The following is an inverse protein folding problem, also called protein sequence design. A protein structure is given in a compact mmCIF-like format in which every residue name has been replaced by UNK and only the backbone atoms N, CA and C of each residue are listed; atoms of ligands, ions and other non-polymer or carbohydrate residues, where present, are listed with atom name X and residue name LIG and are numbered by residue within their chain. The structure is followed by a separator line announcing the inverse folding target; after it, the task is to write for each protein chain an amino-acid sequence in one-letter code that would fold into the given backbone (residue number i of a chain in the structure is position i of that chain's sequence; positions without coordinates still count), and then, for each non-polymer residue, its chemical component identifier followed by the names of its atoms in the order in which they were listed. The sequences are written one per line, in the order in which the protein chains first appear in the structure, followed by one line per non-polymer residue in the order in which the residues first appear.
data_IF_133591737003
#
_entry.id   IF_133591737003
#
_cell.length_a   1.000
_cell.length_b   1.000
_cell.length_c   1.000
_cell.angle_alpha   90.00
_cell.angle_beta   90.00
_cell.angle_gamma   90.00
#
_symmetry.space_group_name_H-M   'P 1'
#
loop_
_entity.id
_entity.type
_entity.pdbx_description
1 polymer ?
#
# COMPACT_ATOMS: atom_id res chain seq x y z
N UNK A 1 -24.13 28.76 11.92
CA UNK A 1 -23.74 27.51 10.69
C UNK A 1 -23.02 26.95 10.82
N UNK A 2 -22.00 26.33 11.90
CA UNK A 2 -20.81 25.57 11.91
C UNK A 2 -20.46 25.37 11.07
N UNK A 3 -19.24 25.66 10.28
CA UNK A 3 -19.02 24.62 8.98
C UNK A 3 -18.20 23.91 9.81
N UNK A 4 -18.50 22.54 9.56
CA UNK A 4 -17.68 21.22 10.22
C UNK A 4 -16.76 21.07 8.77
N UNK A 5 -15.26 21.34 9.56
CA UNK A 5 -14.19 20.86 8.89
C UNK A 5 -14.18 19.30 8.68
N UNK A 6 -14.91 19.32 7.04
CA UNK A 6 -14.59 18.10 6.37
C UNK A 6 -13.34 17.21 6.36
N UNK A 7 -12.83 16.64 7.77
CA UNK A 7 -11.56 16.31 7.01
C UNK A 7 -11.47 14.56 6.45
N UNK A 8 -10.84 14.61 5.64
CA UNK A 8 -11.13 13.27 4.60
C UNK A 8 -10.46 11.83 5.71
N UNK A 9 -11.16 10.81 5.87
CA UNK A 9 -10.75 9.87 6.58
C UNK A 9 -9.37 9.26 6.59
N UNK A 10 -8.68 9.22 5.30
CA UNK A 10 -6.80 9.11 5.68
C UNK A 10 -6.45 10.07 6.63
N UNK A 11 -6.87 11.20 6.09
CA UNK A 11 -6.21 12.35 7.34
C UNK A 11 -6.77 11.85 9.04
N UNK A 12 -7.81 11.75 9.27
CA UNK A 12 -8.75 11.62 10.31
C UNK A 12 -8.25 10.27 11.33
N UNK A 13 -7.99 9.17 10.21
CA UNK A 13 -7.77 7.98 11.23
C UNK A 13 -6.02 7.48 10.37
N UNK A 14 -5.13 8.39 10.20
CA UNK A 14 -3.55 8.51 10.67
C UNK A 14 -3.11 8.24 11.44
N UNK A 15 -2.38 7.17 11.95
CA UNK A 15 -2.02 6.88 13.03
C UNK A 15 -0.89 8.09 13.77
N UNK A 16 -1.24 8.34 15.04
CA UNK A 16 -0.52 9.69 15.68
C UNK A 16 0.34 9.09 16.66
N UNK A 17 0.49 7.64 17.01
CA UNK A 17 1.12 6.93 17.57
C UNK A 17 1.99 5.99 16.90
N UNK A 18 3.40 5.40 17.12
CA UNK A 18 3.89 4.53 16.40
C UNK A 18 3.60 2.90 16.70
N UNK A 19 2.90 2.80 18.38
CA UNK A 19 1.99 1.94 18.06
C UNK A 19 1.30 1.17 17.29
N UNK A 20 0.19 2.43 17.21
CA UNK A 20 -0.67 1.91 16.26
C UNK A 20 -0.83 1.79 14.51
N UNK A 21 0.26 1.86 14.20
CA UNK A 21 0.75 1.55 12.74
C UNK A 21 0.48 -0.20 12.74
N UNK A 22 0.27 -0.49 11.47
CA UNK A 22 0.00 -1.33 10.64
C UNK A 22 1.67 -1.30 10.37
N UNK A 23 2.45 -2.26 10.50
CA UNK A 23 3.87 -2.83 10.79
C UNK A 23 4.04 -4.39 9.94
N UNK A 24 4.39 -4.86 9.62
CA UNK A 24 5.30 -6.14 9.68
C UNK A 24 6.15 -6.67 10.79
N UNK A 25 6.10 -7.73 11.26
CA UNK A 25 7.10 -8.17 12.30
C UNK A 25 8.40 -7.40 12.56
N UNK A 26 9.38 -7.73 11.15
CA UNK A 26 10.59 -7.57 11.41
C UNK A 26 10.64 -5.95 11.43
N UNK A 27 10.13 -5.13 10.40
CA UNK A 27 10.44 -3.86 10.53
C UNK A 27 9.61 -3.26 11.68
N UNK A 28 8.63 -3.55 12.74
CA UNK A 28 8.51 -3.40 14.21
C UNK A 28 9.76 -3.51 14.88
N UNK A 29 10.29 -5.02 14.77
CA UNK A 29 11.53 -5.02 15.42
C UNK A 29 12.66 -4.09 15.23
N UNK A 30 12.86 -3.45 13.96
CA UNK A 30 14.46 -2.90 13.62
C UNK A 30 13.86 -1.30 14.22
N UNK A 31 12.81 -1.17 13.76
CA UNK A 31 12.45 0.44 14.26
C UNK A 31 12.30 0.78 15.88
N UNK A 32 11.39 -0.19 16.74
CA UNK A 32 12.00 -0.07 18.07
C UNK A 32 13.13 -0.36 18.80
N UNK A 33 14.34 -1.31 17.87
CA UNK A 33 15.93 -1.01 17.95
C UNK A 33 16.21 0.15 17.88
N UNK A 34 16.29 1.20 16.89
CA UNK A 34 16.39 2.55 16.75
C UNK A 34 16.10 3.55 18.29
N UNK A 35 14.91 3.23 18.51
CA UNK A 35 14.60 3.98 20.30
C UNK A 35 14.88 3.57 20.87
N UNK A 36 15.19 1.65 21.43
CA UNK A 36 16.29 1.56 22.77
C UNK A 36 17.57 2.02 22.42
N UNK A 37 17.79 2.05 21.36
CA UNK A 37 19.38 2.07 21.21
C UNK A 37 20.07 3.70 21.71
N UNK A 38 18.79 4.45 21.23
CA UNK A 38 19.26 6.33 20.95
C UNK A 38 20.43 6.15 19.94
N UNK A 39 20.33 5.46 19.17
CA UNK A 39 21.02 5.45 18.02
C UNK A 39 20.22 5.52 16.20
N UNK A 40 19.96 7.03 15.96
CA UNK A 40 18.81 6.81 14.79
C UNK A 40 19.64 6.91 13.50
N UNK A 41 19.78 5.95 12.81
CA UNK A 41 20.57 6.23 11.51
C UNK A 41 19.74 6.63 10.55
N UNK A 42 20.85 7.04 9.21
CA UNK A 42 20.24 7.18 7.91
C UNK A 42 19.60 6.11 7.46
N UNK A 43 17.91 6.64 7.20
CA UNK A 43 16.95 5.26 6.91
C UNK A 43 16.39 5.62 5.22
N UNK A 44 15.83 4.83 4.56
CA UNK A 44 15.67 4.91 2.93
C UNK A 44 14.17 3.06 3.25
N UNK A 45 13.02 3.90 3.26
CA UNK A 45 11.75 3.21 3.47
C UNK A 45 10.86 3.06 1.84
N UNK A 46 11.03 1.89 1.31
CA UNK A 46 10.62 2.01 0.28
C UNK A 46 9.50 0.44 -0.20
N UNK A 47 8.51 0.75 -1.07
CA UNK A 47 7.89 -0.59 -0.93
C UNK A 47 6.22 0.64 -2.07
N UNK A 48 5.22 -0.10 -2.17
CA UNK A 48 4.07 -0.02 -2.78
C UNK A 48 3.70 1.54 -2.22
N UNK A 49 2.33 2.37 -2.70
CA UNK A 49 2.08 3.30 -2.17
C UNK A 49 0.86 2.74 -0.80
N UNK A 50 0.79 3.59 -0.08
CA UNK A 50 -0.75 3.29 0.96
C UNK A 50 -0.02 2.09 2.10
N UNK A 51 1.36 1.69 2.11
CA UNK A 51 1.37 1.04 2.91
C UNK A 51 2.09 1.53 3.98
N UNK A 52 2.20 3.39 4.56
CA UNK A 52 2.49 3.72 6.01
C UNK A 52 4.27 4.10 5.79
N UNK A 53 4.66 3.72 4.96
CA UNK A 53 5.83 5.00 4.78
C UNK A 53 6.38 6.02 5.14
N UNK A 54 5.69 6.86 5.16
CA UNK A 54 5.59 8.32 5.29
C UNK A 54 5.12 8.49 6.74
N UNK A 55 4.44 8.03 7.24
CA UNK A 55 3.39 7.76 8.65
C UNK A 55 4.33 7.18 9.20
N UNK A 56 4.91 6.01 9.57
CA UNK A 56 5.66 5.55 10.41
C UNK A 56 7.40 6.21 10.45
N UNK A 57 7.57 6.88 9.64
CA UNK A 57 8.91 7.63 9.82
C UNK A 57 8.36 8.96 10.59
N UNK A 58 7.22 9.53 10.39
CA UNK A 58 7.08 11.18 11.39
C UNK A 58 6.83 10.22 12.33
N UNK A 59 6.14 9.42 12.87
CA UNK A 59 6.02 9.13 14.05
C UNK A 59 7.67 8.31 15.00
N UNK A 60 7.95 7.40 13.80
CA UNK A 60 9.08 7.34 14.53
C UNK A 60 10.20 8.31 15.23
N UNK A 61 10.12 9.27 14.31
CA UNK A 61 10.88 10.50 15.14
C UNK A 61 10.37 11.11 15.76
N UNK A 62 8.90 11.15 16.08
CA UNK A 62 8.39 11.97 17.43
C UNK A 62 8.55 11.12 18.42
N UNK A 63 8.49 9.62 17.98
CA UNK A 63 8.87 9.05 19.54
C UNK A 63 10.33 9.39 19.66
N UNK A 64 11.37 9.11 18.88
CA UNK A 64 12.63 9.23 19.35
C UNK A 64 12.68 10.20 19.93
N UNK A 65 12.13 11.49 19.37
CA UNK A 65 12.56 12.84 20.39
C UNK A 65 11.69 12.90 21.72
N UNK A 66 10.64 12.26 22.26
CA UNK A 66 9.79 12.29 22.74
C UNK A 66 10.90 11.21 23.92
N UNK A 67 11.09 10.59 23.74
CA UNK A 67 11.94 9.60 25.05
C UNK A 67 13.50 9.76 24.82
N UNK A 68 13.80 10.94 24.05
CA UNK A 68 15.13 11.83 24.23
C UNK A 68 15.33 13.34 24.54
N UNK A 69 13.95 13.77 25.13
CA UNK A 69 13.17 14.68 25.68
C UNK A 69 13.73 15.97 24.90
N UNK A 70 13.55 15.88 23.58
CA UNK A 70 14.02 16.62 22.51
C UNK A 70 12.84 16.80 21.76
N UNK A 71 11.81 16.84 22.08
CA UNK A 71 10.49 17.04 21.20
C UNK A 71 10.67 18.72 20.65
N UNK A 72 10.84 18.37 19.55
CA UNK A 72 10.67 20.08 19.03
C UNK A 72 10.01 19.82 17.44
N UNK A 73 9.26 20.52 16.97
CA UNK A 73 8.54 20.66 15.71
C UNK A 73 9.77 21.01 14.98
N UNK A 74 10.63 22.39 15.40
CA UNK A 74 11.70 22.72 14.52
C UNK A 74 12.97 22.12 14.37
N UNK A 75 13.27 20.61 14.88
CA UNK A 75 14.33 19.90 14.38
C UNK A 75 13.36 18.78 13.58
N UNK A 76 12.29 18.78 13.12
CA UNK A 76 12.12 18.02 11.22
C UNK A 76 11.37 19.27 10.13
N UNK A 77 11.90 18.53 9.31
CA UNK A 77 11.62 19.02 8.05
C UNK A 77 10.86 18.11 7.06
N UNK A 78 9.93 17.96 6.33
CA UNK A 78 9.51 17.06 5.95
C UNK A 78 9.78 17.75 3.90
N UNK A 79 9.97 16.88 3.17
CA UNK A 79 10.17 17.80 1.54
C UNK A 79 9.65 16.86 0.68
N UNK A 80 9.12 17.18 -0.49
CA UNK A 80 8.84 16.39 -1.31
C UNK A 80 9.57 16.83 -2.64
N UNK A 81 10.27 15.42 -2.83
CA UNK A 81 11.43 15.76 -3.53
C UNK A 81 10.28 15.47 -5.30
N UNK A 82 9.19 15.55 -5.38
CA UNK A 82 8.46 15.58 -6.62
C UNK A 82 7.93 17.32 -6.87
N UNK A 83 8.10 18.06 -5.72
CA UNK A 83 7.23 19.19 -6.12
C UNK A 83 8.23 20.31 -6.35
N UNK A 84 9.39 20.38 -5.85
CA UNK A 84 10.59 21.17 -6.39
C UNK A 84 11.56 20.59 -7.73
N UNK A 85 11.10 21.44 -8.37
CA UNK A 85 11.48 20.92 -10.31
C UNK A 85 13.22 21.55 -10.32
N UNK A 86 13.55 21.29 -9.01
CA UNK A 86 15.57 21.39 -9.13
C UNK A 86 15.93 21.15 -7.64
N UNK A 87 17.02 20.39 -8.11
CA UNK A 87 17.99 19.87 -6.66
C UNK A 87 18.08 21.17 -5.85
N UNK A 88 18.45 22.97 -6.60
CA UNK A 88 19.08 23.82 -5.96
C UNK A 88 18.07 24.05 -4.92
N UNK A 89 16.89 23.95 -5.18
CA UNK A 89 15.63 24.27 -4.51
C UNK A 89 15.63 23.41 -2.87
N UNK A 90 15.74 21.75 -2.71
CA UNK A 90 15.85 21.31 -2.01
C UNK A 90 17.19 21.57 -1.06
N UNK A 91 18.08 21.50 -1.57
CA UNK A 91 19.79 21.88 -1.41
C UNK A 91 19.55 23.02 -0.26
N UNK A 92 18.84 23.97 -0.98
CA UNK A 92 19.00 25.63 -0.17
C UNK A 92 17.97 25.50 1.12
N UNK A 93 16.73 24.46 0.79
CA UNK A 93 16.22 23.96 2.11
C UNK A 93 16.63 23.44 3.06
N UNK A 94 17.26 22.24 2.48
CA UNK A 94 18.08 21.58 3.56
C UNK A 94 19.37 22.57 4.13
N UNK A 95 19.97 23.23 3.52
CA UNK A 95 21.29 24.14 4.21
C UNK A 95 20.52 25.55 5.01
N UNK A 96 19.42 25.58 4.89
CA UNK A 96 18.96 26.70 5.67
C UNK A 96 18.27 25.99 6.82
N UNK A 97 17.79 24.63 6.50
CA UNK A 97 17.21 24.07 7.99
C UNK A 97 18.63 23.48 8.63
N UNK A 98 19.48 22.88 8.20
CA UNK A 98 21.09 22.53 9.09
C UNK A 98 21.36 23.21 9.73
N UNK A 99 21.73 24.92 9.23
CA UNK A 99 22.27 26.06 9.51
C UNK A 99 21.36 26.66 10.25
N UNK A 100 20.17 26.62 10.21
CA UNK A 100 18.91 27.34 11.86
C UNK A 100 19.55 27.06 12.65
N UNK A 101 19.80 28.22 14.04
CA UNK A 101 19.80 28.22 15.15
C UNK A 101 18.81 28.27 15.45
N UNK A 102 18.23 26.78 16.36
CA UNK A 102 17.33 26.59 17.23
C UNK A 102 17.67 27.41 18.20
N UNK A 103 17.34 28.63 18.58
CA UNK A 103 17.33 29.64 20.07
C UNK A 103 17.15 28.49 21.41
N UNK A 104 16.27 27.24 21.53
CA UNK A 104 16.45 26.98 22.52
C UNK A 104 16.48 25.21 22.66
N UNK A 105 16.76 24.70 21.55
CA UNK A 105 16.64 23.62 21.34
C UNK A 105 18.17 22.41 21.13
N UNK A 106 18.54 21.66 21.66
CA UNK A 106 20.08 21.27 21.52
C UNK A 106 19.45 19.31 21.06
N UNK A 107 19.34 19.17 19.73
CA UNK A 107 19.21 17.52 19.04
C UNK A 107 19.10 17.02 17.94
N UNK A 108 19.38 16.05 17.50
CA UNK A 108 19.34 15.59 16.50
C UNK A 108 18.03 16.42 15.28
N UNK A 109 18.48 16.82 14.33
CA UNK A 109 17.80 17.01 13.21
C UNK A 109 17.36 16.03 11.98
N UNK A 110 16.46 16.13 11.72
CA UNK A 110 15.55 15.23 10.93
C UNK A 110 15.05 15.93 9.56
N UNK A 111 15.42 15.54 8.43
CA UNK A 111 15.27 15.69 6.92
C UNK A 111 14.30 14.24 6.26
N UNK A 112 13.10 14.52 6.49
CA UNK A 112 12.34 13.30 5.35
C UNK A 112 12.19 13.65 4.08
N UNK A 113 12.79 12.91 3.17
CA UNK A 113 12.65 13.49 1.73
C UNK A 113 11.67 12.51 0.64
N UNK A 114 10.15 12.73 0.72
CA UNK A 114 9.86 11.73 0.00
C UNK A 114 9.54 11.78 -1.43
N UNK A 115 9.20 10.84 -1.92
CA UNK A 115 9.29 10.51 -3.49
C UNK A 115 10.59 10.43 -4.35
N UNK A 116 11.47 10.30 -3.40
CA UNK A 116 12.95 10.70 -4.26
C UNK A 116 13.10 9.76 -4.97
N UNK A 117 12.45 8.77 -5.80
CA UNK A 117 12.29 7.59 -6.77
C UNK A 117 11.82 8.73 -8.14
N UNK A 118 11.68 9.75 -8.16
CA UNK A 118 11.15 11.18 -9.00
C UNK A 118 12.51 11.95 -9.17
N UNK A 119 13.43 11.71 -8.49
CA UNK A 119 14.78 12.77 -8.67
C UNK A 119 15.52 12.37 -9.98
N UNK A 120 16.61 13.04 -10.41
CA UNK A 120 17.50 12.93 -11.03
C UNK A 120 18.38 12.38 -10.80
N UNK A 121 18.97 11.42 -11.40
CA UNK A 121 20.66 11.28 -11.40
C UNK A 121 20.97 12.20 -10.90
N UNK A 122 21.55 13.11 -11.60
CA UNK A 122 22.13 14.49 -10.90
C UNK A 122 21.84 14.94 -9.30
N UNK A 123 20.61 14.96 -9.26
CA UNK A 123 20.37 15.36 -7.89
C UNK A 123 20.17 13.91 -6.67
N UNK A 124 19.86 12.99 -6.87
CA UNK A 124 20.44 11.59 -6.03
C UNK A 124 22.26 12.71 -5.60
N UNK A 125 22.97 12.44 -7.01
CA UNK A 125 24.69 12.12 -6.63
C UNK A 125 24.52 13.73 -5.28
N UNK A 126 24.10 15.09 -5.73
CA UNK A 126 24.60 15.95 -5.10
C UNK A 126 23.45 15.71 -3.76
N UNK A 127 22.90 15.03 -3.16
CA UNK A 127 21.81 14.75 -2.19
C UNK A 127 23.44 13.64 -1.26
N UNK A 128 23.68 12.31 -2.06
CA UNK A 128 24.92 11.90 -1.67
C UNK A 128 25.91 12.59 -0.95
N UNK A 129 26.42 13.85 -1.78
CA UNK A 129 27.44 14.92 -1.05
C UNK A 129 26.86 15.77 0.53
N UNK A 130 25.59 16.28 0.27
CA UNK A 130 24.91 16.43 1.11
C UNK A 130 24.87 15.53 2.50
N UNK A 131 24.91 14.18 2.29
CA UNK A 131 24.82 13.32 3.62
C UNK A 131 26.42 13.03 3.91
N UNK A 132 27.39 13.48 3.31
CA UNK A 132 28.72 13.55 3.50
C UNK A 132 29.04 15.11 4.19
N UNK A 133 28.14 15.65 4.13
CA UNK A 133 28.93 16.98 4.81
C UNK A 133 28.14 17.42 6.36
N UNK A 134 26.72 16.68 6.38
CA UNK A 134 25.94 16.67 7.51
C UNK A 134 26.17 15.65 8.40
N UNK A 135 27.86 14.84 8.19
CA UNK A 135 27.04 13.37 8.91
C UNK A 135 27.21 13.77 10.97
N UNK A 136 26.99 15.13 11.47
CA UNK A 136 26.97 15.22 13.06
C UNK A 136 25.21 16.09 13.40
N UNK A 137 24.80 15.49 13.94
CA UNK A 137 23.11 15.58 14.10
C UNK A 137 22.47 15.86 13.15
N UNK A 138 22.55 15.03 12.44
CA UNK A 138 21.19 15.19 11.19
C UNK A 138 21.28 13.66 10.42
N UNK A 139 19.92 13.18 10.58
CA UNK A 139 19.79 12.31 10.16
C UNK A 139 18.55 12.34 8.85
N UNK A 140 18.97 11.83 8.02
CA UNK A 140 18.17 11.89 6.53
C UNK A 140 17.43 10.62 6.49
N UNK A 141 15.57 10.99 6.03
CA UNK A 141 14.84 9.90 6.64
C UNK A 141 14.06 9.93 4.75
N UNK A 142 14.71 9.09 3.61
CA UNK A 142 14.56 8.61 2.21
C UNK A 142 12.87 7.93 2.34
N UNK A 143 12.14 8.15 1.32
CA UNK A 143 10.76 7.55 1.06
C UNK A 143 11.42 7.30 -0.37
N UNK A 144 10.87 5.92 -1.15
CA UNK A 144 10.05 6.00 -2.88
C UNK A 144 8.91 4.92 -2.78
N UNK A 145 8.88 4.78 -3.61
CA UNK A 145 7.87 3.61 -4.35
C UNK A 145 8.52 2.31 -4.66
N UNK A 146 9.67 2.84 -5.88
CA UNK A 146 10.62 1.78 -6.88
C UNK A 146 12.27 2.23 -6.39
N UNK A 147 12.60 1.26 -5.39
CA UNK A 147 14.10 1.53 -5.16
C UNK A 147 15.22 1.23 -6.14
N UNK A 148 14.36 0.58 -7.51
CA UNK A 148 15.37 0.63 -8.49
C UNK A 148 15.63 1.87 -9.10
N UNK A 149 14.88 2.76 -9.07
CA UNK A 149 15.43 4.44 -9.49
C UNK A 149 16.26 5.08 -8.64
N UNK A 150 16.78 4.43 -7.64
CA UNK A 150 17.72 5.18 -6.36
C UNK A 150 18.86 4.49 -6.99
N UNK A 151 20.06 5.71 -7.14
CA UNK A 151 21.37 5.19 -7.57
C UNK A 151 22.16 4.06 -6.36
N UNK A 152 22.45 2.90 -6.70
CA UNK A 152 23.28 2.17 -5.53
C UNK A 152 24.06 2.41 -4.28
N UNK A 153 25.26 3.92 -5.07
CA UNK A 153 26.10 4.34 -4.57
C UNK A 153 24.80 5.39 -3.33
N UNK A 154 23.85 5.72 -3.42
CA UNK A 154 22.92 6.49 -2.21
C UNK A 154 21.92 5.32 -1.65
N UNK A 155 21.68 4.42 -2.09
CA UNK A 155 21.24 3.39 -1.59
C UNK A 155 22.33 2.89 -0.29
N UNK A 156 23.28 2.66 -0.55
CA UNK A 156 24.76 2.21 0.40
C UNK A 156 24.95 3.14 1.49
N UNK A 157 24.71 4.57 1.93
CA UNK A 157 24.58 5.57 2.88
C UNK A 157 23.04 5.01 4.41
N UNK A 158 22.20 4.20 3.48
CA UNK A 158 21.08 4.01 4.21
C UNK A 158 21.04 2.76 4.74
N UNK A 159 20.33 2.87 5.77
CA UNK A 159 19.73 0.98 6.69
C UNK A 159 18.34 1.31 5.64
N UNK A 160 17.91 -0.12 4.67
CA UNK A 160 17.02 -0.19 3.58
C UNK A 160 15.97 -0.88 4.68
N UNK A 161 14.74 -0.52 4.51
CA UNK A 161 13.58 -0.76 4.86
C UNK A 161 12.42 -1.21 4.14
N UNK A 162 11.84 -2.39 3.65
CA UNK A 162 10.60 -2.80 2.88
C UNK A 162 9.96 -2.30 3.85
N UNK A 163 9.24 -2.20 2.89
CA UNK A 163 7.00 -1.68 3.20
C UNK A 163 6.87 -2.55 1.92
N UNK A 164 6.34 -3.75 1.71
CA UNK A 164 5.59 -4.82 1.25
C UNK A 164 4.14 -5.43 1.58
N UNK A 165 4.09 -6.99 2.32
CA UNK A 165 2.78 -7.28 2.67
C UNK A 165 2.78 -6.53 4.20
N UNK A 166 1.73 -6.26 4.57
CA UNK A 166 0.85 -6.04 5.77
C UNK A 166 0.48 -6.84 6.36
N UNK A 167 0.77 -7.23 7.57
CA UNK A 167 0.12 -8.31 8.05
C UNK A 167 -1.77 -8.05 8.22
N UNK A 168 -2.43 -9.27 7.50
CA UNK A 168 -3.57 -9.23 7.05
C UNK A 168 -5.10 -9.16 8.04
N UNK A 169 -4.45 -9.54 9.37
CA UNK A 169 -4.83 -9.65 10.56
C UNK A 169 -4.95 -8.10 11.14
N UNK A 170 -3.94 -7.53 11.18
CA UNK A 170 -3.43 -6.17 11.67
C UNK A 170 -4.46 -4.90 10.81
N UNK A 171 -4.36 -5.51 9.87
CA UNK A 171 -5.42 -4.75 8.85
C UNK A 171 -7.03 -4.49 9.04
N UNK A 172 -7.48 -5.55 8.95
CA UNK A 172 -8.70 -6.11 9.03
C UNK A 172 -9.23 -5.73 10.70
N UNK A 173 -8.21 -5.85 11.89
CA UNK A 173 -8.51 -5.27 13.12
C UNK A 173 -8.93 -3.43 12.72
N UNK A 174 -7.53 -2.81 12.54
CA UNK A 174 -7.54 -1.34 12.02
C UNK A 174 -8.98 -0.98 11.22
N UNK A 175 -9.11 -1.53 10.28
CA UNK A 175 -10.77 -1.10 9.44
C UNK A 175 -12.05 -1.63 10.21
N UNK A 176 -11.76 -2.59 11.23
CA UNK A 176 -12.93 -2.62 12.12
C UNK A 176 -12.91 -1.37 12.95
N UNK A 177 -12.34 -1.22 13.42
CA UNK A 177 -12.23 0.13 14.58
C UNK A 177 -12.81 1.70 13.56
N UNK A 178 -12.36 1.65 12.20
CA UNK A 178 -12.95 2.40 11.22
C UNK A 178 -14.67 2.51 10.81
N UNK A 179 -15.16 1.20 10.60
CA UNK A 179 -16.35 0.75 10.66
C UNK A 179 -17.09 0.95 11.80
N UNK A 180 -16.45 0.99 12.87
CA UNK A 180 -17.26 1.12 14.46
C UNK A 180 -17.68 2.58 14.55
N UNK A 181 -16.50 3.72 14.32
CA UNK A 181 -16.34 4.80 14.81
C UNK A 181 -17.26 5.66 13.57
N UNK A 182 -17.80 4.76 12.06
CA UNK A 182 -18.13 5.68 11.18
C UNK A 182 -19.47 4.59 11.09
N UNK A 183 -20.09 3.86 12.26
CA UNK A 183 -21.04 2.89 11.92
C UNK A 183 -21.39 2.61 10.69
N UNK A 184 -20.65 1.84 9.65
CA UNK A 184 -20.75 1.61 8.77
C UNK A 184 -21.72 -0.02 8.85
N UNK A 185 -21.49 -0.42 9.81
CA UNK A 185 -22.26 -1.63 10.20
C UNK A 185 -21.83 -2.86 8.61
N UNK A 186 -20.79 -2.90 8.28
CA UNK A 186 -19.57 -3.86 7.93
C UNK A 186 -19.81 -5.13 8.88
N UNK A 187 -19.94 -6.22 7.99
CA UNK A 187 -19.93 -7.68 8.22
C UNK A 187 -18.03 -8.18 8.29
N UNK A 188 -17.85 -9.15 9.12
CA UNK A 188 -16.32 -9.18 8.80
C UNK A 188 -15.82 -9.55 7.70
N UNK A 189 -17.11 -10.17 6.85
CA UNK A 189 -16.62 -11.10 5.62
C UNK A 189 -16.43 -9.60 4.62
N UNK A 190 -16.89 -8.60 4.48
CA UNK A 190 -16.89 -7.31 3.85
C UNK A 190 -15.73 -6.90 4.00
N UNK A 191 -15.48 -6.41 5.22
CA UNK A 191 -14.08 -6.02 5.75
C UNK A 191 -12.74 -6.90 5.10
N UNK A 192 -12.89 -8.09 5.17
CA UNK A 192 -12.28 -9.07 4.87
C UNK A 192 -12.02 -8.92 3.15
N UNK A 193 -13.17 -8.99 2.29
CA UNK A 193 -12.97 -8.64 1.28
C UNK A 193 -12.40 -7.46 0.76
N UNK A 194 -12.71 -6.24 1.15
CA UNK A 194 -12.08 -4.95 0.97
C UNK A 194 -10.22 -5.05 1.24
N UNK A 195 -9.68 -5.69 2.43
CA UNK A 195 -8.70 -6.31 2.84
C UNK A 195 -7.92 -6.76 1.87
N UNK A 196 -9.08 -8.19 0.60
CA UNK A 196 -8.34 -8.88 -0.05
C UNK A 196 -7.85 -8.04 -1.41
N UNK A 197 -8.93 -6.86 -1.87
CA UNK A 197 -8.95 -6.52 -2.94
C UNK A 197 -7.71 -5.23 -3.09
N UNK A 198 -7.84 -4.76 -1.92
CA UNK A 198 -6.87 -3.68 -1.62
C UNK A 198 -5.36 -4.45 -1.64
N UNK A 199 -5.14 -5.25 -0.86
CA UNK A 199 -4.21 -5.84 -0.36
C UNK A 199 -3.51 -5.52 0.95
N UNK A 200 -2.38 -4.93 0.97
CA UNK A 200 -1.86 -4.32 1.83
C UNK A 200 -1.70 -2.08 1.50
N UNK A 201 -2.62 -1.85 0.72
CA UNK A 201 -3.10 -0.35 0.18
C UNK A 201 -3.85 0.50 1.50
N UNK A 202 -3.97 0.44 2.24
CA UNK A 202 -4.47 1.00 3.50
C UNK A 202 -4.80 2.41 3.03
N UNK A 203 -4.73 3.14 2.57
CA UNK A 203 -5.02 4.51 2.06
C UNK A 203 -6.42 3.89 0.88
N UNK A 204 -6.01 3.22 0.20
CA UNK A 204 -7.25 2.64 -0.92
C UNK A 204 -7.89 2.04 0.03
N UNK A 205 -8.02 1.37 1.03
CA UNK A 205 -8.85 0.72 1.41
C UNK A 205 -10.45 1.80 2.44
N UNK A 206 -9.67 2.92 2.85
CA UNK A 206 -10.23 4.00 3.56
C UNK A 206 -10.58 4.79 2.86
N UNK A 207 -10.40 5.29 1.68
CA UNK A 207 -11.42 5.77 0.35
C UNK A 207 -12.21 5.12 0.14
N UNK A 208 -12.15 4.00 -0.28
CA UNK A 208 -13.12 3.14 -0.62
C UNK A 208 -14.20 3.00 0.51
N UNK A 209 -13.87 2.88 1.24
CA UNK A 209 -14.95 2.76 2.46
C UNK A 209 -15.71 4.41 2.67
N UNK A 210 -15.09 5.62 2.89
CA UNK A 210 -15.44 6.87 2.70
C UNK A 210 -16.32 6.90 1.66
N UNK A 211 -15.81 6.86 0.38
CA UNK A 211 -16.93 7.18 -1.28
C UNK A 211 -17.50 6.64 -1.08
N UNK A 212 -18.20 4.77 -0.49
CA UNK A 212 -18.94 4.12 -0.63
C UNK A 212 -19.65 3.90 0.83
N UNK A 213 -19.88 4.70 1.81
CA UNK A 213 -20.19 4.67 2.94
C UNK A 213 -21.77 4.57 2.95
N UNK A 214 -22.41 5.18 2.23
CA UNK A 214 -24.26 5.20 2.29
C UNK A 214 -24.26 3.36 1.61
N UNK A 215 -23.78 3.10 0.95
CA UNK A 215 -23.92 2.13 0.31
C UNK A 215 -23.55 0.56 0.64
N UNK A 216 -22.12 1.15 0.90
CA UNK A 216 -21.12 -0.11 1.27
C UNK A 216 -21.58 -1.59 2.13
N UNK A 217 -22.49 -1.06 3.05
CA UNK A 217 -23.49 -2.25 3.74
C UNK A 217 -24.24 -2.69 2.84
N UNK A 218 -25.16 -2.33 1.78
CA UNK A 218 -25.58 -3.37 1.26
C UNK A 218 -24.98 -3.70 -0.21
N UNK A 219 -23.55 -3.36 -0.77
CA UNK A 219 -22.83 -4.27 -1.12
C UNK A 219 -23.10 -5.39 -1.10
N UNK A 220 -23.07 -6.29 -2.10
CA UNK A 220 -22.45 -7.78 -2.38
C UNK A 220 -21.06 -7.85 -2.45
N UNK A 221 -20.76 -8.81 -1.67
CA UNK A 221 -19.40 -9.21 -1.61
C UNK A 221 -19.07 -10.54 -2.43
N UNK A 222 -17.43 -10.47 -3.45
CA UNK A 222 -17.71 -11.73 -3.98
C UNK A 222 -16.95 -12.43 -2.73
N UNK A 223 -17.25 -13.36 -2.93
CA UNK A 223 -17.01 -14.76 -1.80
C UNK A 223 -16.69 -15.68 -2.73
N UNK A 224 -15.81 -16.38 -1.94
CA UNK A 224 -15.16 -18.01 -2.57
C UNK A 224 -16.64 -18.48 -3.16
N UNK A 225 -17.86 -19.00 -2.11
CA UNK A 225 -19.32 -19.36 -2.81
C UNK A 225 -19.37 -18.83 -4.14
N UNK A 226 -18.92 -18.21 -4.42
CA UNK A 226 -19.69 -17.56 -5.87
C UNK A 226 -18.78 -17.89 -7.04
N UNK A 227 -17.52 -18.37 -6.49
CA UNK A 227 -16.39 -18.77 -7.47
C UNK A 227 -16.68 -20.21 -7.62
N UNK A 228 -16.94 -21.28 -6.29
CA UNK A 228 -17.61 -22.41 -6.49
C UNK A 228 -18.55 -22.59 -7.45
N UNK A 229 -20.06 -21.58 -7.06
CA UNK A 229 -21.25 -21.97 -7.80
C UNK A 229 -20.38 -21.67 -9.84
N UNK A 230 -20.00 -21.10 -9.76
CA UNK A 230 -19.20 -20.83 -11.53
C UNK A 230 -18.20 -22.03 -11.83
N UNK A 231 -17.42 -22.67 -11.30
CA UNK A 231 -16.92 -24.28 -11.25
C UNK A 231 -18.34 -25.12 -11.27
N UNK A 232 -19.17 -25.14 -10.63
CA UNK A 232 -20.60 -25.72 -10.69
C UNK A 232 -20.79 -25.80 -12.14
N UNK A 233 -21.11 -24.67 -12.38
CA UNK A 233 -21.97 -24.08 -13.98
C UNK A 233 -20.83 -24.93 -14.99
N UNK A 234 -19.71 -24.72 -14.82
CA UNK A 234 -18.96 -25.33 -16.03
C UNK A 234 -18.48 -26.24 -15.80
N UNK A 235 -18.63 -27.42 -14.54
CA UNK A 235 -18.70 -28.69 -14.63
C UNK A 235 -19.78 -29.13 -15.31
N UNK A 236 -20.92 -28.61 -15.28
CA UNK A 236 -22.39 -28.90 -15.84
C UNK A 236 -22.58 -28.54 -17.00
N UNK A 237 -21.93 -28.33 -17.76
CA UNK A 237 -21.36 -28.08 -19.15
C UNK A 237 -22.37 -26.66 -19.63
N UNK A 238 -22.88 -25.57 -18.68
CA UNK A 238 -24.38 -24.69 -18.54
C UNK A 238 -23.62 -23.47 -19.07
N UNK A 239 -23.16 -23.40 -20.63
CA UNK A 239 -22.84 -22.41 -20.84
C UNK A 239 -23.72 -20.85 -20.91
N UNK A 240 -24.67 -20.55 -21.19
CA UNK A 240 -25.89 -20.10 -21.16
C UNK A 240 -25.46 -18.96 -19.15
N UNK A 241 -25.93 -20.18 -18.21
CA UNK A 241 -26.16 -20.03 -17.10
C UNK A 241 -24.63 -19.38 -16.83
N UNK A 242 -23.33 -19.72 -17.47
CA UNK A 242 -21.94 -19.29 -16.69
C UNK A 242 -21.74 -17.64 -17.32
N UNK A 243 -22.97 -17.72 -18.46
CA UNK A 243 -22.82 -16.43 -19.06
C UNK A 243 -23.51 -15.06 -18.49
N UNK A 244 -24.73 -15.62 -18.07
CA UNK A 244 -25.44 -14.91 -17.42
C UNK A 244 -24.93 -14.45 -16.21
N UNK A 245 -24.40 -15.53 -14.99
CA UNK A 245 -23.46 -15.25 -13.56
C UNK A 245 -23.07 -14.34 -13.98
N UNK A 246 -21.78 -14.04 -15.07
CA UNK A 246 -20.65 -13.49 -15.11
C UNK A 246 -21.24 -12.14 -15.50
N UNK A 247 -22.30 -11.69 -16.41
CA UNK A 247 -22.28 -10.51 -16.61
C UNK A 247 -23.61 -9.96 -15.53
N UNK A 248 -23.84 -10.58 -14.81
CA UNK A 248 -24.76 -10.49 -13.58
C UNK A 248 -23.65 -10.10 -12.66
N UNK A 249 -22.48 -10.59 -11.95
CA UNK A 249 -21.87 -10.28 -11.20
C UNK A 249 -21.26 -8.82 -11.82
N UNK A 250 -20.50 -8.74 -12.89
CA UNK A 250 -20.17 -7.38 -13.42
C UNK A 250 -20.93 -6.31 -13.18
N UNK A 251 -22.46 -6.36 -13.21
CA UNK A 251 -23.34 -5.22 -12.74
C UNK A 251 -23.36 -5.17 -11.36
N UNK A 252 -23.11 -6.32 -10.53
CA UNK A 252 -23.95 -6.60 -9.22
C UNK A 252 -22.51 -5.23 -8.58
N UNK A 253 -21.54 -6.13 -9.03
CA UNK A 253 -20.33 -5.28 -7.89
C UNK A 253 -19.60 -4.73 -8.78
N UNK A 254 -20.01 -4.11 -9.60
CA UNK A 254 -19.30 -3.19 -10.65
C UNK A 254 -17.99 -3.08 -10.89
N UNK A 255 -17.77 -4.35 -10.98
CA UNK A 255 -16.10 -5.01 -11.84
C UNK A 255 -16.42 -5.19 -13.23
N UNK A 256 -15.02 -5.03 -13.75
CA UNK A 256 -14.80 -5.39 -15.17
C UNK A 256 -14.78 -6.45 -14.84
N UNK A 257 -15.51 -7.54 -16.16
CA UNK A 257 -15.06 -9.31 -16.79
C UNK A 257 -13.87 -9.71 -16.65
N UNK A 258 -13.02 -8.62 -16.62
CA UNK A 258 -11.45 -9.49 -17.19
C UNK A 258 -11.10 -9.54 -15.58
N UNK A 259 -11.41 -8.56 -14.38
CA UNK A 259 -10.83 -8.63 -13.46
C UNK A 259 -11.87 -10.01 -12.72
N UNK A 260 -12.90 -9.98 -12.45
CA UNK A 260 -13.86 -11.15 -12.30
C UNK A 260 -13.38 -12.38 -12.74
N UNK A 261 -12.87 -12.90 -14.34
CA UNK A 261 -12.12 -13.86 -14.53
C UNK A 261 -10.63 -13.81 -13.65
N UNK A 262 -9.84 -12.44 -13.83
CA UNK A 262 -8.56 -12.94 -12.88
C UNK A 262 -8.48 -13.57 -11.46
N UNK A 263 -9.41 -12.95 -11.17
CA UNK A 263 -10.48 -13.52 -9.16
C UNK A 263 -10.29 -14.94 -9.47
N UNK A 264 -11.29 -15.45 -10.48
CA UNK A 264 -11.58 -16.40 -10.25
C UNK A 264 -10.54 -17.57 -10.59
N UNK A 265 -9.77 -17.05 -11.73
CA UNK A 265 -8.22 -18.13 -11.66
C UNK A 265 -7.12 -17.91 -10.18
N UNK A 266 -6.99 -17.12 -9.66
CA UNK A 266 -6.53 -16.75 -8.33
C UNK A 266 -7.25 -17.91 -7.54
N UNK A 267 -8.73 -17.50 -7.36
CA UNK A 267 -9.71 -18.34 -6.74
C UNK A 267 -9.36 -20.05 -6.96
N UNK A 268 -8.87 -20.60 -7.84
CA UNK A 268 -8.42 -21.76 -8.60
C UNK A 268 -7.21 -22.12 -7.69
N UNK A 269 -6.01 -21.41 -8.54
CA UNK A 269 -4.56 -21.34 -7.38
C UNK A 269 -4.89 -21.26 -6.20
N UNK A 270 -5.86 -20.44 -5.33
CA UNK A 270 -5.73 -20.68 -3.57
C UNK A 270 -5.79 -22.02 -3.37
N UNK A 271 -7.32 -22.37 -3.58
CA UNK A 271 -8.15 -23.01 -2.94
C UNK A 271 -8.88 -24.39 -3.68
N UNK A 272 -8.37 -25.09 -5.42
CA UNK A 272 -8.35 -26.04 -6.18
C UNK A 272 -7.27 -26.57 -6.42
N UNK A 273 -6.69 -27.16 -5.70
CA UNK A 273 -5.17 -27.72 -6.60
C UNK A 273 -5.54 -28.85 -7.50
N UNK A 274 -6.98 -29.60 -7.48
CA UNK A 274 -6.83 -30.77 -8.05
C UNK A 274 -6.70 -30.38 -9.61
N UNK A 275 -6.79 -28.88 -10.08
CA UNK A 275 -7.00 -28.42 -11.88
C UNK A 275 -5.53 -28.27 -11.93
N UNK A 276 -4.67 -28.15 -10.84
CA UNK A 276 -3.36 -27.56 -11.35
C UNK A 276 -2.69 -28.48 -12.41
N UNK A 277 -2.12 -28.08 -13.82
CA UNK A 277 -1.76 -28.41 -14.44
C UNK A 277 -1.33 -27.83 -15.95
N UNK A 278 0.07 -28.54 -16.86
CA UNK A 278 0.59 -26.96 -17.65
C UNK A 278 -1.08 -26.65 -18.54
N UNK A 279 -1.63 -27.16 -18.81
CA UNK A 279 -2.84 -26.73 -19.40
C UNK A 279 -3.32 -25.91 -19.01
N UNK A 280 -3.60 -25.57 -17.60
CA UNK A 280 -4.31 -24.33 -16.75
C UNK A 280 -3.37 -23.11 -16.48
N UNK A 281 -1.95 -23.35 -17.01
CA UNK A 281 -1.31 -22.03 -16.38
C UNK A 281 -1.13 -21.60 -17.90
N UNK A 282 -0.97 -22.54 -19.28
CA UNK A 282 -0.93 -22.23 -20.55
C UNK A 282 -2.13 -21.53 -20.91
N UNK A 283 -3.62 -21.79 -20.13
CA UNK A 283 -4.58 -20.98 -20.73
C UNK A 283 -4.57 -19.45 -19.30
N UNK A 284 -4.11 -19.32 -18.48
CA UNK A 284 -3.81 -18.21 -17.62
C UNK A 284 -3.01 -17.38 -18.47
N UNK A 285 -2.06 -17.69 -19.01
CA UNK A 285 -0.94 -17.06 -19.46
C UNK A 285 -1.42 -16.25 -20.80
N UNK A 286 -2.57 -17.47 -21.68
CA UNK A 286 -2.79 -16.87 -22.88
C UNK A 286 -4.14 -15.70 -22.78
N UNK A 287 -4.62 -15.54 -21.56
CA UNK A 287 -6.14 -14.70 -21.15
C UNK A 287 -5.63 -13.75 -20.42
N UNK A 288 -4.25 -13.59 -19.92
CA UNK A 288 -3.55 -12.78 -19.20
C UNK A 288 -2.78 -11.74 -19.88
N UNK A 289 -2.47 -12.26 -21.24
CA UNK A 289 -1.58 -11.61 -22.07
C UNK A 289 -1.93 -11.38 -23.36
N UNK A 290 -3.29 -11.77 -23.43
CA UNK A 290 -4.42 -11.01 -24.46
C UNK A 290 -4.94 -9.68 -24.38
N UNK A 291 -4.94 -9.10 -25.39
CA UNK A 291 -5.27 -7.46 -25.41
C UNK A 291 -6.62 -7.71 -26.12
N UNK A 292 -7.01 -8.73 -26.18
CA UNK A 292 -8.82 -8.37 -26.94
C UNK A 292 -9.60 -7.86 -26.25
N UNK A 293 -10.47 -7.05 -26.61
CA UNK A 293 -11.34 -6.21 -26.19
C UNK A 293 -12.88 -7.16 -26.23
N UNK A 294 -13.10 -8.12 -27.42
CA UNK A 294 -14.24 -9.20 -27.05
C UNK A 294 -14.53 -10.40 -26.48
N UNK A 295 -14.89 -9.73 -25.21
CA UNK A 295 -15.48 -10.56 -23.69
C UNK A 295 -16.41 -11.63 -24.20
N UNK A 296 -17.25 -11.59 -25.14
CA UNK A 296 -17.82 -12.85 -25.37
C UNK A 296 -16.93 -14.08 -25.92
N UNK A 297 -16.13 -13.59 -26.64
CA UNK A 297 -15.15 -15.00 -27.27
C UNK A 297 -14.22 -15.36 -26.05
N UNK A 298 -13.75 -14.21 -25.76
CA UNK A 298 -12.57 -14.89 -24.29
C UNK A 298 -13.83 -15.72 -23.31
N UNK A 299 -15.05 -15.39 -22.86
CA UNK A 299 -15.22 -16.03 -21.86
C UNK A 299 -16.06 -17.77 -22.16
N UNK A 300 -16.47 -17.81 -23.86
CA UNK A 300 -16.37 -19.07 -24.08
C UNK A 300 -15.16 -19.63 -24.33
N UNK A 301 -13.99 -19.13 -24.69
CA UNK A 301 -12.95 -20.04 -24.61
C UNK A 301 -12.29 -20.37 -23.38
N UNK A 302 -12.64 -19.82 -22.39
CA UNK A 302 -12.06 -19.73 -21.04
C UNK A 302 -13.66 -20.82 -20.42
N UNK A 303 -14.64 -20.98 -21.18
CA UNK A 303 -15.62 -21.79 -20.47
C UNK A 303 -14.92 -23.58 -21.05
N UNK A 304 -14.86 -23.30 -22.11
CA UNK A 304 -14.43 -24.82 -22.76
C UNK A 304 -12.86 -25.22 -21.92
N UNK A 305 -11.70 -24.33 -22.15
CA UNK A 305 -10.65 -24.61 -21.67
C UNK A 305 -10.63 -24.96 -20.34
N UNK A 306 -11.75 -24.41 -19.36
CA UNK A 306 -11.56 -24.53 -17.79
C UNK A 306 -12.77 -26.09 -17.86
N UNK A 307 -13.66 -25.79 -18.59
CA UNK A 307 -14.58 -27.64 -18.38
C UNK A 307 -13.51 -28.53 -19.29
N UNK A 308 -12.90 -28.86 -19.80
CA UNK A 308 -11.73 -29.89 -20.48
C UNK A 308 -10.49 -30.06 -19.20
N UNK A 309 -10.36 -28.67 -18.53
CA UNK A 309 -9.51 -29.19 -17.59
C UNK A 309 -9.99 -29.74 -16.12
N UNK A 310 -11.61 -29.46 -15.61
CA UNK A 310 -12.01 -29.87 -14.61
C UNK A 310 -12.61 -31.50 -14.92
N UNK A 311 -12.66 -31.87 -16.66
CA UNK A 311 -13.63 -32.80 -16.50
C UNK A 311 -12.84 -34.04 -16.72
N UNK A 312 -11.79 -34.03 -17.07
CA UNK A 312 -10.06 -34.74 -16.83
C UNK A 312 -9.83 -35.28 -15.10
#
# INVERSE_FOLDING_TARGET
MDSKIYIPWVEKYRPTNFKDIVLDKYNKIILNNIIKTNHFPNILLYGPPGTGKTTTVINLINLYQTENNQKNKGLMIHLNASDDRGIDIIRNQINNFVNSKTLFSVGTKFIILDEVDYMTKNAQLALKYLLQEYNANVCFCLICNYISKIDDSLQNEFMRLRFNQLPKNDIVEFLKRININENLNLTLEQIKSIQNNFNSDIRSMINYMQSNQLAIANTKVINNNIFDNITKLIKSSNLKNFYYEIQNMSVIYNIDIKNIIKDYFNYIIRYKHEYYGPEFFKLVEIIVHNPDSNSEHQLKYIFYSVSSIINL
#
